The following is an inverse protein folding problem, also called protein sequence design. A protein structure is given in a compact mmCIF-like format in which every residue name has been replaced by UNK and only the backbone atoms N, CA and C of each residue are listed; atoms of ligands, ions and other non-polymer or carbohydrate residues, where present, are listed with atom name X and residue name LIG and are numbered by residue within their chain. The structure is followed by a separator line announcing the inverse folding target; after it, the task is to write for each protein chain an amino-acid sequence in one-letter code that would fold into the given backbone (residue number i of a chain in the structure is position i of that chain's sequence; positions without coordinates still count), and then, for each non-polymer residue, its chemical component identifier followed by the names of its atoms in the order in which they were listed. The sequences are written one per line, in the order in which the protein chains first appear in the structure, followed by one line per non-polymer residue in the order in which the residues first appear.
data_IF_205534748923
#
_entry.id   IF_205534748923
#
_cell.length_a   1.000
_cell.length_b   1.000
_cell.length_c   1.000
_cell.angle_alpha   90.00
_cell.angle_beta   90.00
_cell.angle_gamma   90.00
#
_symmetry.space_group_name_H-M   'P 1'
#
loop_
_entity.id
_entity.type
_entity.pdbx_description
1 polymer ?
#
# COMPACT_ATOMS: atom_id res chain seq x y z
N UNK A 1 -18.80 9.28 -22.35
CA UNK A 1 -17.74 8.89 -21.18
C UNK A 1 -18.23 8.83 -19.97
N UNK A 2 -18.60 7.48 -19.65
CA UNK A 2 -18.81 7.98 -18.22
C UNK A 2 -17.07 8.31 -17.52
N UNK A 3 -16.91 9.31 -16.81
CA UNK A 3 -15.65 9.49 -15.99
C UNK A 3 -16.05 9.46 -14.34
N UNK A 4 -14.92 8.06 -14.52
CA UNK A 4 -14.31 7.76 -13.04
C UNK A 4 -13.39 8.80 -12.45
N UNK A 5 -14.65 8.80 -11.41
CA UNK A 5 -14.23 9.88 -10.17
C UNK A 5 -12.87 8.88 -9.14
N UNK A 6 -11.76 10.28 -9.57
CA UNK A 6 -10.46 9.24 -9.58
C UNK A 6 -9.30 10.20 -9.43
N UNK A 7 -8.70 10.46 -7.81
CA UNK A 7 -7.33 10.98 -7.63
C UNK A 7 -6.47 10.77 -8.56
N UNK A 8 -5.77 11.28 -9.43
CA UNK A 8 -4.85 10.95 -10.44
C UNK A 8 -3.54 10.97 -9.81
N UNK A 9 -3.24 11.58 -8.81
CA UNK A 9 -2.12 11.68 -8.20
C UNK A 9 -1.94 9.88 -7.39
N UNK A 10 -3.47 9.54 -6.84
CA UNK A 10 -2.74 8.52 -6.07
C UNK A 10 -3.04 7.18 -6.93
N UNK A 11 -3.37 7.34 -7.99
CA UNK A 11 -3.56 6.51 -8.95
C UNK A 11 -2.48 6.07 -9.64
N UNK A 12 -1.60 7.32 -9.65
CA UNK A 12 0.36 7.08 -10.36
C UNK A 12 0.07 6.25 -9.14
N UNK A 13 0.42 6.43 -8.09
CA UNK A 13 1.29 5.84 -6.99
C UNK A 13 1.10 4.18 -6.86
N UNK A 14 -0.50 4.22 -7.11
CA UNK A 14 -1.28 2.50 -7.33
C UNK A 14 -0.37 1.88 -8.75
N UNK A 15 -0.47 2.86 -9.68
CA UNK A 15 0.09 1.93 -11.12
C UNK A 15 1.86 1.67 -10.99
N UNK A 16 2.32 2.88 -10.38
CA UNK A 16 3.66 2.87 -9.61
C UNK A 16 4.36 1.41 -9.26
N UNK A 17 3.45 1.27 -7.92
CA UNK A 17 3.80 -0.26 -7.17
C UNK A 17 3.51 -0.95 -7.80
N UNK A 18 2.59 -1.46 -8.88
CA UNK A 18 1.79 -2.50 -9.61
C UNK A 18 3.73 -2.55 -10.49
N UNK A 19 3.79 -2.08 -10.91
CA UNK A 19 4.50 -1.55 -12.43
C UNK A 19 6.13 -2.29 -11.68
N UNK A 20 6.84 -1.54 -10.34
CA UNK A 20 8.08 -2.03 -9.80
C UNK A 20 7.55 -3.18 -9.44
N UNK A 21 6.65 -3.94 -9.33
CA UNK A 21 6.68 -5.22 -8.50
C UNK A 21 6.69 -6.47 -9.59
N UNK A 22 5.70 -5.81 -10.86
CA UNK A 22 5.94 -6.38 -12.15
C UNK A 22 7.50 -6.65 -12.76
N UNK A 23 8.08 -5.28 -12.23
CA UNK A 23 9.32 -5.30 -13.16
C UNK A 23 10.96 -5.87 -12.44
N UNK A 24 10.34 -6.34 -11.29
CA UNK A 24 10.88 -7.05 -10.17
C UNK A 24 10.93 -8.31 -10.38
N UNK A 25 9.81 -8.71 -10.62
CA UNK A 25 9.16 -10.16 -10.61
C UNK A 25 9.43 -10.85 -12.37
N UNK A 26 9.21 -10.39 -12.77
CA UNK A 26 9.80 -10.48 -14.71
C UNK A 26 11.32 -10.60 -14.78
N UNK A 27 11.60 -11.34 -15.61
CA UNK A 27 13.19 -11.45 -16.28
C UNK A 27 13.62 -10.38 -17.63
N UNK A 28 14.19 -10.00 -17.88
CA UNK A 28 14.40 -9.14 -18.85
C UNK A 28 14.23 -9.74 -19.87
N UNK A 29 13.54 -8.53 -20.95
CA UNK A 29 13.27 -8.83 -21.81
C UNK A 29 12.26 -9.15 -22.13
N UNK A 30 10.98 -9.04 -21.07
CA UNK A 30 9.19 -9.87 -21.49
C UNK A 30 8.91 -8.60 -21.44
N UNK A 31 7.33 -8.76 -21.78
CA UNK A 31 6.85 -7.86 -22.03
C UNK A 31 5.81 -7.98 -21.15
N UNK A 32 5.11 -6.40 -20.76
CA UNK A 32 4.52 -5.91 -19.46
C UNK A 32 3.13 -5.56 -20.33
N UNK A 33 1.99 -5.79 -19.70
CA UNK A 33 0.76 -5.38 -20.65
C UNK A 33 0.08 -4.39 -19.56
N UNK A 34 -0.28 -3.29 -19.89
CA UNK A 34 -1.51 -2.68 -19.01
C UNK A 34 -2.57 -2.40 -19.84
N UNK A 35 -3.89 -2.23 -19.51
CA UNK A 35 -5.33 -2.27 -20.18
C UNK A 35 -6.16 -1.93 -18.92
N UNK A 36 -7.12 -1.48 -19.83
CA UNK A 36 -8.75 -0.90 -19.22
C UNK A 36 -9.68 -2.22 -19.70
N UNK A 37 -10.25 -2.15 -18.84
CA UNK A 37 -11.92 -3.46 -19.21
C UNK A 37 -13.48 -2.63 -18.69
N UNK A 38 -13.70 -2.19 -19.13
CA UNK A 38 -14.81 -2.04 -18.53
C UNK A 38 -16.44 -3.47 -18.16
N UNK A 39 -16.41 -2.94 -17.11
CA UNK A 39 -17.42 -4.30 -16.57
C UNK A 39 -18.92 -3.38 -16.15
N UNK A 40 -19.75 -3.85 -15.91
CA UNK A 40 -21.03 -3.08 -15.59
C UNK A 40 -20.88 -2.32 -14.53
N UNK A 41 -20.51 -1.82 -13.62
CA UNK A 41 -20.61 -1.38 -12.16
C UNK A 41 -19.13 -0.61 -11.81
N UNK A 42 -17.73 -0.91 -12.86
CA UNK A 42 -16.78 -0.48 -12.21
C UNK A 42 -15.79 -0.44 -13.60
N UNK A 43 -14.48 0.22 -13.72
CA UNK A 43 -13.75 -0.16 -14.71
C UNK A 43 -12.77 -0.71 -13.89
N UNK A 44 -12.23 -2.10 -14.74
CA UNK A 44 -10.56 -2.55 -14.19
C UNK A 44 -9.18 -2.17 -14.78
N UNK A 45 -8.99 -1.89 -14.01
CA UNK A 45 -7.51 -1.51 -14.68
C UNK A 45 -6.67 -2.86 -14.27
N UNK A 46 -5.75 -3.39 -15.29
CA UNK A 46 -5.00 -4.68 -15.23
C UNK A 46 -3.22 -4.34 -15.33
N UNK A 47 -2.67 -4.72 -14.79
CA UNK A 47 -0.81 -5.34 -14.94
C UNK A 47 -1.32 -6.14 -15.37
N UNK A 48 -0.17 -6.90 -16.31
CA UNK A 48 -0.31 -8.59 -16.57
C UNK A 48 1.33 -8.39 -17.27
N UNK A 49 2.25 -9.72 -16.27
CA UNK A 49 3.54 -9.55 -16.97
C UNK A 49 3.98 -11.17 -16.95
N UNK A 50 4.75 -11.29 -17.66
CA UNK A 50 5.62 -12.45 -17.55
C UNK A 50 6.69 -13.44 -16.61
N UNK A 51 6.62 -12.95 -15.53
CA UNK A 51 7.65 -13.33 -14.87
C UNK A 51 7.19 -14.69 -14.05
N UNK A 52 7.72 -15.27 -12.99
CA UNK A 52 7.27 -16.19 -11.74
C UNK A 52 6.02 -16.83 -11.60
N UNK A 53 5.09 -15.81 -11.85
CA UNK A 53 3.90 -15.53 -11.37
C UNK A 53 3.52 -16.12 -9.75
N UNK A 54 2.16 -16.48 -9.29
CA UNK A 54 2.06 -16.28 -7.73
C UNK A 54 1.77 -17.74 -6.76
N UNK A 55 2.77 -18.55 -7.81
CA UNK A 55 2.52 -20.13 -7.59
C UNK A 55 2.69 -20.69 -5.83
N UNK A 56 3.50 -19.89 -5.56
CA UNK A 56 4.21 -20.28 -4.18
C UNK A 56 3.70 -18.61 -3.11
N UNK A 57 2.53 -17.98 -3.27
CA UNK A 57 2.39 -16.67 -2.61
C UNK A 57 0.97 -17.19 -2.18
N UNK A 58 0.42 -16.77 -0.99
CA UNK A 58 -0.50 -16.74 -0.19
C UNK A 58 -1.38 -15.38 -0.90
N UNK A 59 -2.33 -15.23 -1.90
CA UNK A 59 -3.07 -14.60 -2.50
C UNK A 59 -3.92 -13.30 -1.58
N UNK A 60 -3.96 -14.13 -0.54
CA UNK A 60 -5.43 -13.85 0.66
C UNK A 60 -4.42 -12.46 1.31
N UNK A 61 -2.86 -13.09 1.45
CA UNK A 61 -2.42 -12.11 2.42
C UNK A 61 -0.74 -11.20 1.31
N UNK A 62 -1.08 -11.29 0.03
CA UNK A 62 0.07 -10.86 -1.20
C UNK A 62 -0.45 -9.01 -0.34
N UNK A 63 -1.36 -8.50 -0.12
CA UNK A 63 -2.07 -6.86 0.11
C UNK A 63 -1.96 -6.51 1.37
N UNK A 64 -1.25 -7.75 2.61
CA UNK A 64 -0.76 -7.23 3.95
C UNK A 64 0.35 -6.59 3.85
N UNK A 65 0.84 -5.60 4.95
CA UNK A 65 1.91 -5.20 5.09
C UNK A 65 3.00 -5.87 5.72
N UNK A 66 4.43 -5.64 4.88
CA UNK A 66 5.42 -6.69 5.55
C UNK A 66 5.38 -7.96 4.61
N UNK A 67 4.05 -8.29 4.32
CA UNK A 67 4.32 -9.74 3.45
C UNK A 67 5.48 -10.04 2.62
N UNK A 68 5.87 -10.75 2.61
CA UNK A 68 7.11 -11.34 0.99
C UNK A 68 7.05 -12.57 0.87
N UNK A 69 6.81 -12.71 -0.19
CA UNK A 69 6.61 -14.44 -0.64
C UNK A 69 8.31 -15.23 -0.57
N UNK A 70 7.95 -16.32 -0.59
CA UNK A 70 9.33 -17.20 -0.53
C UNK A 70 10.23 -17.13 -1.57
N UNK A 71 10.80 -15.20 -1.92
CA UNK A 71 11.85 -15.22 -3.05
C UNK A 71 12.89 -14.29 -2.64
N UNK A 72 13.55 -14.80 -3.11
CA UNK A 72 15.39 -14.17 -3.46
C UNK A 72 15.42 -12.54 -3.43
N UNK A 73 14.10 -11.86 -3.90
CA UNK A 73 13.94 -10.15 -4.38
C UNK A 73 13.38 -9.84 -3.42
N UNK A 74 14.10 -9.57 -2.25
CA UNK A 74 14.12 -8.58 -1.16
C UNK A 74 13.01 -7.19 -1.62
N UNK A 75 11.64 -6.87 -0.64
CA UNK A 75 11.22 -5.72 -0.78
C UNK A 75 10.90 -4.89 0.64
N UNK A 76 10.14 -3.94 0.86
CA UNK A 76 9.87 -3.69 2.13
C UNK A 76 7.91 -4.39 2.17
N UNK A 77 7.62 -5.14 1.58
CA UNK A 77 6.27 -5.30 1.71
C UNK A 77 4.89 -4.39 1.92
N UNK A 78 5.53 -3.53 1.55
CA UNK A 78 4.70 -2.31 2.09
C UNK A 78 4.07 -1.59 0.33
N UNK A 79 4.30 -1.87 -0.43
CA UNK A 79 3.65 -1.43 -1.48
C UNK A 79 2.70 -1.67 -2.25
N UNK A 80 2.76 -2.96 -2.02
CA UNK A 80 0.96 -3.76 -2.43
C UNK A 80 -0.20 -3.31 -1.02
N UNK A 81 0.14 -3.52 -0.37
CA UNK A 81 -0.56 -2.70 1.01
C UNK A 81 -0.90 -1.40 0.94
N UNK A 82 -0.18 -0.80 0.60
CA UNK A 82 -0.89 0.90 0.77
C UNK A 82 -1.62 1.18 -0.68
N UNK A 83 -1.17 0.44 -1.97
CA UNK A 83 -1.93 0.40 -3.27
C UNK A 83 -3.40 -0.18 -2.74
N UNK A 84 -3.50 -0.90 -2.07
CA UNK A 84 -4.80 -1.87 -1.77
C UNK A 84 -5.43 -0.71 -0.62
N UNK A 85 -4.72 0.06 0.19
CA UNK A 85 -5.32 1.12 0.89
C UNK A 85 -6.16 2.64 0.20
N UNK A 86 -5.01 2.98 -1.19
CA UNK A 86 -5.72 3.81 -1.96
C UNK A 86 -6.87 3.24 -2.93
N UNK A 87 -7.07 2.10 -3.28
CA UNK A 87 -7.83 1.65 -4.02
C UNK A 87 -9.49 1.55 -2.73
N UNK A 88 -9.30 1.21 -1.99
CA UNK A 88 -10.15 0.83 -0.96
C UNK A 88 -10.79 2.43 -0.95
N UNK A 89 -10.29 3.57 -0.33
CA UNK A 89 -10.42 5.08 -0.43
C UNK A 89 -11.27 5.30 -1.50
N UNK A 90 -11.27 4.58 -2.49
CA UNK A 90 -11.64 5.31 -3.75
C UNK A 90 -13.45 3.88 -4.02
N UNK A 91 -13.33 3.59 -2.69
CA UNK A 91 -14.73 2.68 -3.04
C UNK A 91 -14.14 1.34 -4.12
N UNK A 92 -13.33 1.13 -4.30
CA UNK A 92 -12.78 0.00 -5.05
C UNK A 92 -12.29 -1.10 -4.86
N UNK A 93 -11.62 -2.21 -5.48
CA UNK A 93 -11.22 -3.45 -5.13
C UNK A 93 -9.82 -3.48 -5.75
N UNK A 94 -9.01 -4.52 -5.00
CA UNK A 94 -7.51 -4.93 -5.56
C UNK A 94 -7.58 -5.86 -5.77
N UNK A 95 -6.88 -7.02 -6.69
CA UNK A 95 -6.65 -8.52 -6.70
C UNK A 95 -5.58 -8.91 -7.45
N UNK A 96 -5.06 -9.84 -7.76
CA UNK A 96 -4.30 -10.67 -8.44
C UNK A 96 -4.27 -11.96 -8.81
N UNK A 97 -4.10 -12.51 -10.01
CA UNK A 97 -4.14 -14.22 -10.30
C UNK A 97 -2.75 -14.38 -10.93
N UNK A 98 -2.93 -15.63 -11.54
CA UNK A 98 -1.53 -16.31 -12.40
C UNK A 98 -2.20 -16.07 -13.73
N UNK A 99 -1.54 -15.98 -14.58
CA UNK A 99 -1.93 -16.14 -16.11
C UNK A 99 -1.45 -17.59 -16.31
N UNK A 100 -2.69 -17.93 -17.34
CA UNK A 100 -2.32 -19.08 -18.10
C UNK A 100 -0.77 -19.65 -18.67
N UNK A 101 -0.56 -18.49 -19.25
CA UNK A 101 1.21 -18.87 -20.11
C UNK A 101 2.24 -18.59 -18.89
N UNK A 102 1.98 -18.08 -17.65
CA UNK A 102 3.14 -17.83 -16.83
C UNK A 102 3.11 -16.58 -16.60
N UNK A 103 3.54 -15.89 -15.69
CA UNK A 103 3.47 -14.82 -14.51
C UNK A 103 2.17 -14.51 -14.10
N UNK A 104 2.12 -12.98 -13.83
CA UNK A 104 0.70 -12.79 -13.31
C UNK A 104 0.02 -11.63 -13.66
N UNK A 105 -1.31 -11.66 -13.44
CA UNK A 105 -2.02 -10.45 -13.48
C UNK A 105 -2.36 -9.30 -12.42
N UNK A 106 -1.91 -8.53 -11.59
CA UNK A 106 -2.42 -7.41 -10.99
C UNK A 106 -3.47 -6.39 -11.56
N UNK A 107 -4.68 -6.50 -10.78
CA UNK A 107 -5.57 -5.91 -11.23
C UNK A 107 -6.88 -5.01 -10.10
N UNK A 108 -7.26 -4.02 -10.86
CA UNK A 108 -8.13 -3.36 -9.56
C UNK A 108 -9.21 -2.43 -10.55
N UNK A 109 -10.27 -2.27 -9.48
CA UNK A 109 -11.57 -2.25 -9.69
C UNK A 109 -12.02 -0.89 -9.20
N UNK A 110 -12.31 -0.17 -10.09
CA UNK A 110 -12.91 1.74 -9.72
C UNK A 110 -14.51 1.29 -10.07
N UNK A 111 -15.67 2.16 -9.29
CA UNK A 111 -17.20 2.06 -9.52
C UNK A 111 -17.37 3.19 -10.83
N UNK A 112 -17.79 3.00 -11.16
CA UNK A 112 -18.61 4.66 -12.00
C UNK A 112 -19.39 5.39 -11.27
N UNK A 113 -19.85 5.13 -10.02
CA UNK A 113 -20.13 5.92 -9.04
C UNK A 113 -19.52 5.73 -7.34
N UNK A 114 -19.07 7.11 -6.95
CA UNK A 114 -18.52 6.86 -6.29
C UNK A 114 -20.01 6.68 -5.16
N UNK A 115 -19.46 5.25 -4.83
CA UNK A 115 -20.79 6.16 -3.27
C UNK A 115 -20.15 6.75 -2.73
N UNK A 116 -20.59 8.10 -2.29
CA UNK A 116 -20.21 9.25 -1.56
C UNK A 116 -20.15 8.69 -0.26
N UNK A 117 -18.69 7.75 0.47
CA UNK A 117 -18.33 8.26 1.58
C UNK A 117 -18.02 9.29 1.59
N UNK A 118 -18.82 10.18 2.58
CA UNK A 118 -18.52 11.31 2.84
C UNK A 118 -17.60 11.65 3.35
N UNK A 119 -16.08 11.61 2.56
CA UNK A 119 -14.88 12.28 2.97
C UNK A 119 -15.21 14.03 3.12
N UNK A 120 -15.51 13.97 4.20
CA UNK A 120 -15.53 15.62 4.64
C UNK A 120 -14.54 16.07 4.28
N UNK A 121 -14.26 17.28 3.45
CA UNK A 121 -12.88 17.69 3.16
C UNK A 121 -12.10 18.03 4.04
N UNK A 122 -11.00 17.57 4.40
CA UNK A 122 -10.20 17.98 4.80
C UNK A 122 -10.30 17.86 6.57
N UNK A 123 -10.57 16.44 6.73
CA UNK A 123 -9.87 15.97 8.45
C UNK A 123 -8.56 15.94 8.23
N UNK A 124 -7.96 17.28 8.49
CA UNK A 124 -6.82 17.04 9.07
C UNK A 124 -6.96 16.25 10.50
N UNK A 125 -6.37 14.89 10.25
CA UNK A 125 -6.25 13.91 11.45
C UNK A 125 -5.21 14.38 12.31
N UNK A 126 -5.68 15.57 13.28
CA UNK A 126 -4.96 16.34 14.11
C UNK A 126 -4.18 14.98 15.40
N UNK A 127 -3.34 14.40 14.80
CA UNK A 127 -2.75 12.93 15.73
C UNK A 127 -2.23 13.37 17.27
N UNK A 128 -3.01 14.46 17.48
CA UNK A 128 -3.01 14.54 18.86
C UNK A 128 -3.88 14.27 19.71
N UNK A 129 -4.10 12.83 19.41
CA UNK A 129 -5.09 12.03 20.27
C UNK A 129 -4.62 11.57 21.19
N UNK A 130 -4.65 11.80 22.38
CA UNK A 130 -4.80 11.49 23.64
C UNK A 130 -5.92 10.43 24.10
N UNK A 131 -5.51 9.08 24.36
CA UNK A 131 -6.28 8.53 24.22
C UNK A 131 -8.24 8.28 24.29
N UNK A 132 -8.57 8.07 23.89
CA UNK A 132 -9.73 7.45 23.75
C UNK A 132 -11.03 6.83 22.53
N UNK A 133 -11.18 6.01 22.39
CA UNK A 133 -12.38 5.31 21.43
C UNK A 133 -11.44 5.59 19.99
N UNK A 134 -11.11 4.56 19.43
CA UNK A 134 -10.81 4.39 18.16
C UNK A 134 -11.54 2.84 18.11
N UNK A 135 -12.13 2.89 16.78
CA UNK A 135 -13.29 1.65 16.73
C UNK A 135 -12.30 0.45 16.40
N UNK A 136 -12.27 -0.51 17.22
CA UNK A 136 -11.52 -2.07 16.45
C UNK A 136 -11.98 -1.93 15.23
N UNK A 137 -11.04 -1.29 14.24
CA UNK A 137 -10.76 -2.00 13.35
C UNK A 137 -10.26 -3.18 13.22
N UNK A 138 -10.30 -4.22 13.04
CA UNK A 138 -9.06 -5.42 12.80
C UNK A 138 -8.17 -4.70 12.33
N UNK A 139 -7.28 -4.96 13.23
CA UNK A 139 -5.68 -4.89 12.89
C UNK A 139 -5.42 -6.15 12.11
N UNK A 140 -5.38 -5.91 11.04
CA UNK A 140 -5.26 -7.17 10.42
C UNK A 140 -3.61 -8.20 10.68
N UNK A 141 -3.73 -9.30 11.01
CA UNK A 141 -3.20 -10.39 12.21
C UNK A 141 -1.97 -10.57 11.54
N UNK A 142 -1.11 -9.37 11.49
CA UNK A 142 0.74 -9.06 11.54
C UNK A 142 0.50 -10.29 13.15
N UNK A 143 1.55 -11.04 13.03
CA UNK A 143 2.13 -11.54 14.26
C UNK A 143 3.03 -10.35 14.59
N UNK A 144 2.98 -9.89 15.84
CA UNK A 144 3.37 -8.40 16.42
C UNK A 144 4.75 -9.41 16.82
N UNK A 145 6.17 -9.46 15.69
CA UNK A 145 7.44 -9.52 16.46
C UNK A 145 7.93 -8.99 17.78
N UNK A 146 7.65 -10.06 18.83
CA UNK A 146 7.63 -9.36 20.14
C UNK A 146 9.75 -8.84 20.20
N UNK A 147 10.08 -8.60 19.66
CA UNK A 147 11.56 -8.06 19.45
C UNK A 147 11.45 -6.55 18.96
N UNK A 148 10.62 -6.26 17.56
CA UNK A 148 10.13 -5.07 17.24
C UNK A 148 9.96 -4.16 18.29
N UNK A 149 9.18 -4.38 19.14
CA UNK A 149 8.48 -3.59 20.45
C UNK A 149 9.95 -3.13 21.51
N UNK A 150 10.96 -3.17 21.25
CA UNK A 150 12.03 -3.33 21.75
C UNK A 150 12.94 -1.32 21.20
N UNK A 151 12.28 -1.17 19.55
CA UNK A 151 13.35 -0.15 19.09
C UNK A 151 12.54 0.90 18.98
N UNK A 152 13.08 1.91 18.74
CA UNK A 152 12.28 2.92 18.57
C UNK A 152 12.63 3.10 17.19
N UNK A 153 11.88 4.15 16.28
CA UNK A 153 11.72 4.32 14.58
C UNK A 153 11.67 5.15 14.45
N UNK A 154 12.35 5.97 13.46
CA UNK A 154 12.08 7.57 12.91
C UNK A 154 12.04 6.86 11.12
N UNK A 155 11.00 7.20 10.63
CA UNK A 155 10.41 7.16 9.52
C UNK A 155 10.77 8.82 9.02
N UNK A 156 11.29 8.91 7.77
CA UNK A 156 11.27 10.05 6.93
C UNK A 156 10.63 9.35 5.24
N UNK A 157 9.38 10.38 5.33
CA UNK A 157 8.65 10.21 3.86
C UNK A 157 8.06 11.64 3.51
N UNK A 158 8.22 12.17 2.64
CA UNK A 158 7.39 13.49 2.21
C UNK A 158 6.13 13.43 1.68
N UNK A 159 5.43 12.27 1.15
CA UNK A 159 4.24 12.35 1.18
C UNK A 159 3.35 12.30 2.56
N UNK A 160 2.53 13.02 2.63
CA UNK A 160 1.72 13.42 4.20
C UNK A 160 1.17 11.99 4.45
N UNK A 161 0.09 11.31 3.23
CA UNK A 161 -0.31 10.24 3.24
C UNK A 161 0.23 8.55 3.27
N UNK A 162 1.17 8.57 2.71
CA UNK A 162 2.11 7.60 2.77
C UNK A 162 2.81 7.40 4.14
N UNK A 163 3.30 8.69 5.25
CA UNK A 163 3.65 8.90 6.31
C UNK A 163 2.26 8.39 7.25
N UNK A 164 1.72 8.70 7.34
CA UNK A 164 0.30 8.58 8.33
C UNK A 164 0.47 7.58 8.13
N UNK A 165 -0.11 6.65 6.78
CA UNK A 165 0.21 5.27 7.17
C UNK A 165 1.19 4.74 7.06
N UNK A 166 2.17 4.92 7.36
CA UNK A 166 3.13 4.36 7.65
C UNK A 166 3.36 4.25 8.96
N UNK A 167 3.27 5.30 9.60
CA UNK A 167 3.00 5.69 11.48
C UNK A 167 2.09 4.85 12.10
N UNK A 168 0.86 4.66 11.12
CA UNK A 168 -0.49 4.06 11.86
C UNK A 168 -0.12 2.42 11.87
N UNK A 169 1.04 2.15 10.71
CA UNK A 169 1.27 0.63 10.71
C UNK A 169 1.78 0.11 11.91
N UNK A 170 3.23 1.01 11.90
CA UNK A 170 4.28 0.70 12.94
C UNK A 170 3.98 0.69 14.34
N UNK A 171 3.44 2.14 14.83
CA UNK A 171 3.02 2.16 16.00
C UNK A 171 2.77 1.42 16.86
N UNK A 172 1.90 0.24 15.81
CA UNK A 172 1.67 -0.74 16.93
C UNK A 172 2.64 -2.23 17.36
N UNK A 173 3.79 -2.10 16.18
CA UNK A 173 4.83 -3.04 16.25
C UNK A 173 6.28 -2.50 17.32
N UNK A 174 6.48 -1.14 16.95
CA UNK A 174 7.27 -0.54 17.90
C UNK A 174 7.17 0.04 18.99
N UNK A 175 8.27 0.11 20.10
CA UNK A 175 8.54 0.62 21.00
C UNK A 175 7.78 2.30 21.12
N UNK A 176 8.27 3.37 20.10
CA UNK A 176 7.71 4.39 19.85
C UNK A 176 8.34 4.68 17.85
N UNK A 177 7.52 5.45 17.51
CA UNK A 177 8.00 5.92 16.12
C UNK A 177 7.59 7.10 16.09
N UNK A 178 8.81 7.75 15.50
CA UNK A 178 8.91 9.52 14.74
C UNK A 178 8.62 9.39 13.44
N UNK A 179 7.60 10.58 12.58
CA UNK A 179 7.63 10.99 11.48
C UNK A 179 8.32 12.03 11.29
N UNK A 180 9.06 12.14 10.09
CA UNK A 180 9.40 13.41 9.56
C UNK A 180 8.88 13.46 8.17
N UNK A 181 8.37 14.35 7.52
CA UNK A 181 8.52 15.25 6.17
C UNK A 181 9.50 15.37 5.29
N UNK A 182 10.81 15.30 5.69
CA UNK A 182 11.72 15.26 5.06
C UNK A 182 13.32 15.00 6.10
N UNK A 183 14.35 15.77 5.17
CA UNK A 183 15.66 15.49 6.26
C UNK A 183 16.04 16.15 6.97
N UNK A 184 15.68 17.27 6.72
CA UNK A 184 15.64 18.84 7.87
C UNK A 184 15.05 18.57 9.27
N UNK A 185 13.52 18.10 9.21
CA UNK A 185 12.68 18.21 10.22
C UNK A 185 13.08 16.48 10.80
N UNK A 186 13.53 15.28 10.13
CA UNK A 186 14.18 14.10 10.45
C UNK A 186 15.21 14.80 11.48
N UNK A 187 16.66 15.82 11.02
CA UNK A 187 17.63 15.97 11.90
C UNK A 187 17.41 16.24 13.11
N UNK A 188 16.33 17.34 13.26
CA UNK A 188 16.34 17.83 14.34
C UNK A 188 15.33 16.81 15.42
N UNK A 189 14.73 16.15 14.76
CA UNK A 189 13.78 15.10 15.65
C UNK A 189 15.33 13.76 16.31
N UNK A 190 16.27 13.80 15.32
CA UNK A 190 17.39 12.95 15.67
C UNK A 190 18.20 13.50 16.92
N UNK A 191 18.12 15.21 16.94
CA UNK A 191 18.52 15.97 17.72
C UNK A 191 18.33 16.07 19.50
N UNK A 192 17.15 15.08 19.69
CA UNK A 192 15.92 15.60 20.67
C UNK A 192 15.77 14.09 20.89
N UNK A 193 15.54 12.58 20.30
CA UNK A 193 15.85 11.56 20.53
C UNK A 193 16.77 10.47 19.49
N UNK A 194 17.03 9.46 20.02
CA UNK A 194 18.11 8.47 19.40
C UNK A 194 17.19 7.56 18.95
N UNK A 195 16.62 7.42 17.69
CA UNK A 195 16.40 6.06 17.01
C UNK A 195 17.42 5.02 17.31
N UNK A 196 17.01 3.83 17.37
CA UNK A 196 17.45 2.70 17.46
C UNK A 196 18.01 1.83 15.81
#
# INVERSE_FOLDING_TARGET
LEKVPFDASKCRVVLSNLLINAMKFSDPDTSLVIGTERMDKHVRVFLADQGIGLKHVDINRLFTCFYQGEHDRKGSGIGLAYARKLIELHGGSIGACNNEDGGATFYFDLPFTQALVSAEPNRVIDLRVKGADMPETDVYGVQVDAELAKYTLLVVEDEIELRNYLFGVLQAEFKEVFVAGDGEEAWEILGQCQPD
#
